data_IF_512459395093
#
_entry.id   IF_512459395093
#
_cell.length_a   1.000
_cell.length_b   1.000
_cell.length_c   1.000
_cell.angle_alpha   90.00
_cell.angle_beta   90.00
_cell.angle_gamma   90.00
#
_symmetry.space_group_name_H-M   'P 1'
#
loop_
_entity.id
_entity.type
_entity.pdbx_description
1 polymer ?
#
# COMPACT_ATOMS: atom_id res chain seq x y z
N UNK A 1 26.37 -6.05 -8.72
CA UNK A 1 25.14 -5.44 -9.05
C UNK A 1 25.40 -3.68 -9.61
N UNK A 2 25.20 -3.18 -10.38
CA UNK A 2 25.33 -1.49 -11.02
C UNK A 2 24.78 -1.22 -10.39
N UNK A 3 25.11 -0.56 -9.64
CA UNK A 3 24.09 0.95 -8.92
C UNK A 3 23.26 1.90 -9.72
N UNK A 4 22.26 1.85 -10.06
CA UNK A 4 21.55 2.92 -11.35
C UNK A 4 21.53 4.75 -10.24
N UNK A 5 22.27 5.75 -10.74
CA UNK A 5 21.89 6.76 -10.15
C UNK A 5 20.61 7.07 -10.74
N UNK A 6 19.80 7.96 -9.55
CA UNK A 6 18.45 8.52 -9.42
C UNK A 6 18.45 9.61 -8.59
N UNK A 7 17.85 10.90 -9.19
CA UNK A 7 17.70 12.03 -8.22
C UNK A 7 16.00 12.34 -7.61
N UNK A 8 15.61 11.49 -7.05
CA UNK A 8 14.54 11.83 -5.95
C UNK A 8 14.51 13.11 -4.95
N UNK A 9 13.34 13.73 -4.95
CA UNK A 9 13.23 15.43 -4.03
C UNK A 9 12.73 14.25 -2.68
N UNK A 10 12.95 14.86 -2.00
CA UNK A 10 12.30 14.32 -1.10
C UNK A 10 12.13 15.96 0.21
N UNK A 11 11.17 15.57 1.33
CA UNK A 11 10.55 17.12 2.14
C UNK A 11 11.45 17.11 2.94
N UNK A 12 11.35 18.21 3.64
CA UNK A 12 12.41 19.13 5.22
C UNK A 12 12.27 17.86 6.18
N UNK A 13 10.97 16.77 6.24
CA UNK A 13 10.73 15.99 7.32
C UNK A 13 11.56 15.03 7.14
N UNK A 14 11.73 14.33 6.13
CA UNK A 14 12.09 12.95 5.44
C UNK A 14 13.76 13.12 5.67
N UNK A 15 14.57 14.80 5.11
CA UNK A 15 15.79 15.31 4.99
C UNK A 15 16.53 15.61 6.25
N UNK A 16 15.30 15.84 7.64
CA UNK A 16 16.06 15.84 9.05
C UNK A 16 16.09 14.23 9.76
N UNK A 17 15.48 13.32 8.96
CA UNK A 17 15.46 11.95 9.75
C UNK A 17 16.65 11.19 9.32
N UNK A 18 16.65 11.38 7.52
CA UNK A 18 18.31 10.95 6.91
C UNK A 18 19.10 11.73 7.75
N UNK A 19 19.58 12.93 7.80
CA UNK A 19 20.16 13.66 8.38
C UNK A 19 20.67 13.13 9.97
N UNK A 20 19.82 12.71 10.36
CA UNK A 20 20.03 12.35 11.95
C UNK A 20 20.33 10.96 12.28
N UNK A 21 19.57 10.36 11.38
CA UNK A 21 19.91 8.83 11.62
C UNK A 21 21.21 7.89 10.52
N UNK A 22 22.02 8.56 9.75
CA UNK A 22 22.63 8.32 8.58
C UNK A 22 23.70 9.20 8.65
N UNK A 23 25.17 8.63 7.80
CA UNK A 23 26.45 9.56 7.79
C UNK A 23 25.86 10.55 6.65
N UNK A 24 25.02 10.15 5.71
CA UNK A 24 24.56 10.93 5.15
C UNK A 24 23.55 11.22 4.62
N UNK A 25 22.86 12.29 3.53
CA UNK A 25 21.46 12.16 3.34
C UNK A 25 21.35 11.03 1.86
N UNK A 26 22.28 11.43 1.15
CA UNK A 26 22.36 9.90 0.09
C UNK A 26 22.58 8.52 0.55
N UNK A 27 23.56 8.13 1.81
CA UNK A 27 23.25 6.86 2.65
C UNK A 27 22.33 6.50 2.93
N UNK A 28 21.42 7.08 3.75
CA UNK A 28 20.57 7.11 3.95
C UNK A 28 19.44 6.93 2.85
N UNK A 29 19.36 7.52 2.22
CA UNK A 29 18.28 7.45 1.06
C UNK A 29 18.41 6.07 0.13
N UNK A 30 19.78 6.10 -0.03
CA UNK A 30 20.11 4.76 -1.05
C UNK A 30 19.95 3.48 -0.16
N UNK A 31 19.62 3.39 1.28
CA UNK A 31 19.59 2.42 1.56
C UNK A 31 17.99 2.00 1.84
N UNK A 32 17.32 3.00 2.61
CA UNK A 32 15.69 3.14 2.31
C UNK A 32 15.56 2.83 0.62
N UNK A 33 15.49 3.26 -0.49
CA UNK A 33 15.50 2.63 -1.46
C UNK A 33 15.87 1.63 -2.43
N UNK A 34 16.62 1.01 -1.40
CA UNK A 34 17.10 -0.66 -1.81
C UNK A 34 16.88 -1.47 -1.36
N UNK A 35 16.24 -0.83 -0.03
CA UNK A 35 15.46 -1.98 1.25
C UNK A 35 13.99 -2.34 1.13
N UNK A 36 13.78 -1.08 0.59
CA UNK A 36 12.02 -1.04 0.45
C UNK A 36 11.39 -1.86 -0.09
N UNK A 37 12.18 -2.58 -1.78
CA UNK A 37 11.25 -3.91 -2.32
C UNK A 37 11.51 -4.83 -1.23
N UNK A 38 12.37 -5.04 -0.27
CA UNK A 38 12.44 -6.35 -0.28
C UNK A 38 11.38 -6.14 1.35
N UNK A 39 11.54 -4.92 2.01
CA UNK A 39 10.56 -4.85 3.18
C UNK A 39 9.06 -4.99 2.56
N UNK A 40 9.23 -4.40 1.98
CA UNK A 40 7.40 -4.20 1.24
C UNK A 40 6.76 -5.72 0.77
N UNK A 41 7.84 -6.54 -0.24
CA UNK A 41 7.20 -7.54 -0.20
C UNK A 41 7.04 -8.71 0.69
N UNK A 42 8.20 -8.43 1.99
CA UNK A 42 8.05 -9.34 3.53
C UNK A 42 6.81 -9.03 4.06
N UNK A 43 6.24 -7.60 3.97
CA UNK A 43 5.05 -7.04 4.22
C UNK A 43 3.84 -7.44 4.29
N UNK A 44 4.03 -8.06 2.17
CA UNK A 44 2.54 -8.34 1.66
C UNK A 44 2.49 -9.55 2.39
N UNK A 45 3.71 -10.64 2.06
CA UNK A 45 3.27 -12.01 2.77
C UNK A 45 3.34 -12.56 4.13
N UNK A 46 3.49 -11.49 4.86
CA UNK A 46 3.11 -11.78 6.46
C UNK A 46 1.13 -11.41 6.46
N UNK A 47 0.36 -10.88 5.37
CA UNK A 47 -0.61 -10.56 5.05
C UNK A 47 -1.55 -11.26 4.25
N UNK A 48 -1.05 -12.43 3.71
CA UNK A 48 -1.05 -13.36 2.53
C UNK A 48 -2.06 -14.51 3.40
N UNK A 49 -3.38 -14.50 2.83
CA UNK A 49 -4.67 -15.16 3.46
C UNK A 49 -5.05 -14.43 4.78
N UNK A 50 -4.41 -13.33 5.11
CA UNK A 50 -5.59 -12.40 6.05
C UNK A 50 -6.46 -11.71 5.48
N UNK A 51 -6.74 -11.12 4.32
CA UNK A 51 -8.14 -11.06 3.60
C UNK A 51 -8.79 -11.94 2.49
N UNK A 52 -9.76 -12.23 2.37
CA UNK A 52 -10.47 -13.11 1.52
C UNK A 52 -10.26 -12.36 0.10
N UNK A 53 -10.51 -12.94 -1.00
CA UNK A 53 -10.43 -12.47 -2.22
C UNK A 53 -11.41 -11.51 -2.52
N UNK A 54 -13.00 -11.34 -1.66
CA UNK A 54 -13.51 -10.16 -1.98
C UNK A 54 -13.28 -8.82 -0.91
N UNK A 55 -12.56 -9.04 0.44
CA UNK A 55 -12.01 -7.63 0.84
C UNK A 55 -10.75 -7.21 0.27
N UNK A 56 -10.18 -7.77 -0.43
CA UNK A 56 -9.08 -7.80 -1.37
C UNK A 56 -9.49 -6.97 -2.95
N UNK A 57 -10.92 -7.39 -3.25
CA UNK A 57 -11.10 -6.67 -4.46
C UNK A 57 -12.01 -5.19 -4.04
N UNK A 58 -12.34 -5.38 -2.77
CA UNK A 58 -13.19 -4.17 -2.34
C UNK A 58 -11.70 -2.67 -2.00
N UNK A 59 -10.66 -2.98 -1.44
CA UNK A 59 -9.09 -2.50 -1.41
C UNK A 59 -8.90 -1.93 -2.49
N UNK A 60 -8.84 -2.57 -3.41
CA UNK A 60 -8.67 -2.37 -4.79
C UNK A 60 -8.98 -1.46 -4.96
N UNK A 61 -10.40 -1.59 -5.22
CA UNK A 61 -11.55 -0.25 -5.50
C UNK A 61 -11.46 0.41 -4.64
N UNK A 62 -11.64 0.36 -3.63
CA UNK A 62 -11.33 1.31 -2.46
C UNK A 62 -10.12 2.97 -2.66
N UNK A 63 -9.48 2.01 -3.31
CA UNK A 63 -7.99 3.27 -3.43
C UNK A 63 -7.93 3.57 -5.38
N UNK A 64 -9.40 3.31 -6.21
CA UNK A 64 -9.27 3.58 -7.30
C UNK A 64 -8.81 4.75 -7.46
N UNK A 65 -9.13 6.12 -6.89
CA UNK A 65 -9.42 7.56 -7.11
C UNK A 65 -8.40 7.64 -6.10
N UNK A 66 -7.94 7.37 -5.25
CA UNK A 66 -6.98 8.10 -4.14
C UNK A 66 -5.99 8.54 -4.68
N UNK A 67 -5.28 9.62 -3.94
CA UNK A 67 -3.88 10.12 -3.67
C UNK A 67 -3.22 9.79 -2.80
N UNK A 68 -1.95 8.94 -3.09
CA UNK A 68 -1.41 8.34 -1.79
C UNK A 68 -0.52 9.91 -1.92
N UNK A 69 -0.19 9.90 -0.13
CA UNK A 69 0.66 10.71 0.03
C UNK A 69 1.64 10.39 0.93
N UNK A 70 3.32 10.02 0.63
CA UNK A 70 4.24 9.51 1.73
C UNK A 70 4.16 9.84 3.10
N UNK A 71 3.89 10.57 3.57
CA UNK A 71 3.96 11.63 4.94
C UNK A 71 2.54 11.06 5.68
N UNK A 72 1.61 10.37 4.72
CA UNK A 72 0.32 9.86 5.57
C UNK A 72 0.14 8.13 5.27
N UNK A 73 1.18 7.69 4.68
CA UNK A 73 1.14 6.27 4.51
C UNK A 73 0.77 5.69 5.24
N UNK A 74 -0.18 4.86 5.34
CA UNK A 74 -1.09 3.71 6.41
C UNK A 74 -1.91 4.70 7.24
N UNK A 75 -1.86 5.75 7.66
CA UNK A 75 -2.52 7.08 8.51
C UNK A 75 -4.12 6.95 7.90
N UNK A 76 -3.99 7.33 6.40
CA UNK A 76 -5.65 6.98 6.13
C UNK A 76 -6.20 6.09 5.55
N UNK A 77 -5.30 4.78 5.78
CA UNK A 77 -5.97 3.38 5.51
C UNK A 77 -7.51 3.44 5.91
N UNK A 78 -8.22 3.24 7.08
CA UNK A 78 -9.00 3.25 7.23
C UNK A 78 -10.28 4.56 7.14
N UNK A 79 -9.50 5.46 6.83
CA UNK A 79 -10.75 6.45 6.29
C UNK A 79 -11.28 6.33 5.38
N UNK A 80 -10.50 5.74 4.04
CA UNK A 80 -10.50 5.55 2.75
C UNK A 80 -11.45 4.33 2.53
N UNK A 81 -11.31 3.05 3.60
CA UNK A 81 -12.22 1.97 3.90
C UNK A 81 -13.28 2.72 3.87
N UNK A 82 -13.62 3.48 5.07
CA UNK A 82 -14.64 3.97 5.68
C UNK A 82 -15.65 4.83 4.65
N UNK A 83 -14.87 5.95 3.97
CA UNK A 83 -15.27 6.53 2.90
C UNK A 83 -16.05 5.60 1.51
N UNK A 84 -15.34 4.43 1.50
CA UNK A 84 -15.45 3.41 0.15
C UNK A 84 -16.99 2.53 1.16
N UNK A 85 -17.47 2.01 2.19
CA UNK A 85 -18.39 1.69 2.59
C UNK A 85 -19.38 2.94 2.49
N UNK A 86 -18.96 3.94 2.76
CA UNK A 86 -20.10 5.17 3.57
C UNK A 86 -20.61 5.33 1.97
N UNK A 87 -20.11 5.83 1.66
CA UNK A 87 -20.46 6.77 0.30
C UNK A 87 -20.74 5.76 -1.21
N UNK A 88 -20.02 4.99 -1.28
CA UNK A 88 -19.88 4.38 -2.82
C UNK A 88 -20.18 2.64 -2.00
N UNK A 89 -20.59 2.23 -1.05
CA UNK A 89 -21.56 1.27 -0.78
C UNK A 89 -20.47 -0.38 -1.11
N UNK A 90 -19.34 -0.23 -1.37
CA UNK A 90 -18.29 -1.31 -1.62
C UNK A 90 -18.65 -2.37 -1.48
N UNK A 91 -18.68 -2.12 0.17
CA UNK A 91 -19.51 -3.36 0.93
C UNK A 91 -20.53 -4.09 0.72
N UNK A 92 -21.57 -4.10 0.74
CA UNK A 92 -22.46 -4.23 -0.53
C UNK A 92 -22.56 -5.16 -1.65
N UNK A 93 -21.40 -4.26 -2.58
CA UNK A 93 -20.80 -4.42 -3.65
C UNK A 93 -20.49 -5.67 -3.47
N UNK A 94 -19.26 -6.18 -3.08
CA UNK A 94 -18.32 -7.40 -2.88
C UNK A 94 -19.24 -7.91 -1.48
N UNK A 95 -19.82 -7.79 -0.71
CA UNK A 95 -20.65 -8.92 -0.17
C UNK A 95 -19.39 -9.02 1.26
N UNK A 96 -19.27 -8.26 2.11
CA UNK A 96 -18.15 -8.05 3.22
C UNK A 96 -18.89 -8.08 3.84
N UNK A 97 -18.38 -8.62 5.11
CA UNK A 97 -18.73 -8.06 6.75
C UNK A 97 -18.15 -6.94 6.94
N UNK A 98 -18.73 -5.74 7.17
CA UNK A 98 -17.60 -4.78 7.39
C UNK A 98 -16.98 -4.72 8.78
N UNK A 99 -17.79 -4.88 9.80
CA UNK A 99 -17.26 -5.23 11.20
C UNK A 99 -16.49 -5.65 11.23
N UNK A 100 -16.30 -7.01 10.71
CA UNK A 100 -15.24 -8.50 10.99
C UNK A 100 -13.96 -7.95 9.93
N UNK A 101 -14.37 -6.95 8.34
CA UNK A 101 -13.43 -6.59 8.06
C UNK A 101 -12.41 -5.41 8.62
N UNK A 102 -13.46 -4.32 9.04
CA UNK A 102 -12.53 -3.13 10.08
C UNK A 102 -11.71 -3.78 11.22
N UNK A 103 -11.96 -4.47 11.68
CA UNK A 103 -11.32 -5.05 12.57
C UNK A 103 -10.25 -5.93 12.16
N UNK A 104 -9.61 -6.49 11.21
CA UNK A 104 -8.55 -7.38 10.25
C UNK A 104 -7.93 -6.05 9.88
N UNK A 105 -8.49 -5.01 9.73
CA UNK A 105 -7.74 -4.00 9.81
C UNK A 105 -6.96 -2.93 11.00
N UNK A 106 -7.56 -3.35 11.67
CA UNK A 106 -7.37 -2.70 13.43
C UNK A 106 -6.13 -3.20 13.56
N UNK A 107 -6.07 -4.72 13.35
CA UNK A 107 -4.77 -5.78 14.03
C UNK A 107 -3.50 -5.44 13.18
N UNK A 108 -3.59 -4.62 11.88
CA UNK A 108 -2.47 -4.14 11.25
C UNK A 108 -1.36 -3.02 11.91
N UNK A 109 0.15 -3.07 11.48
CA UNK A 109 1.14 -1.88 11.48
C UNK A 109 0.20 -0.97 10.58
N UNK A 110 1.08 0.10 10.78
CA UNK A 110 0.69 1.05 10.25
C UNK A 110 1.61 0.89 8.73
N UNK A 111 3.04 0.45 8.62
CA UNK A 111 3.61 -0.59 7.81
C UNK A 111 2.71 -1.48 6.88
N UNK A 112 2.30 -2.06 7.20
CA UNK A 112 1.38 -3.38 6.74
C UNK A 112 0.61 -2.36 5.84
N UNK A 113 0.01 -1.83 6.52
CA UNK A 113 -1.29 -0.73 5.73
C UNK A 113 -0.51 0.14 4.68
N UNK A 114 0.38 1.11 5.19
CA UNK A 114 1.08 1.74 3.99
C UNK A 114 1.27 0.71 2.63
N UNK A 115 1.83 -0.55 3.09
CA UNK A 115 2.05 -1.59 1.69
C UNK A 115 0.90 -1.60 1.00
N UNK A 116 -0.59 -2.18 1.86
CA UNK A 116 -1.67 -2.45 0.88
C UNK A 116 -2.12 -1.41 0.80
N UNK A 117 -1.45 0.21 0.72
CA UNK A 117 -2.12 0.98 -0.13
C UNK A 117 -1.16 1.40 -1.48
N UNK A 118 0.08 0.85 -1.11
CA UNK A 118 0.62 1.09 -2.53
C UNK A 118 0.32 -0.84 -3.18
N UNK A 119 -0.21 -1.39 -3.22
CA UNK A 119 -0.37 -2.89 -3.78
C UNK A 119 -1.42 -2.11 -3.98
N UNK A 120 -2.97 -1.88 -3.59
CA UNK A 120 -4.29 -2.02 -4.07
C UNK A 120 -4.30 -1.01 -4.78
N UNK A 121 -3.25 0.68 -4.92
CA UNK A 121 -3.46 1.46 -6.18
C UNK A 121 -2.41 0.84 -7.29
N UNK A 122 -1.30 -0.21 -7.21
CA UNK A 122 -0.54 -0.60 -8.24
C UNK A 122 -1.24 -1.51 -9.48
N UNK A 123 -2.81 -2.09 -8.73
CA UNK A 123 -3.89 -2.14 -9.97
C UNK A 123 -3.74 -1.19 -11.41
N UNK A 124 -3.83 -0.24 -9.81
CA UNK A 124 -4.63 1.07 -11.33
C UNK A 124 -3.38 1.71 -12.05
N UNK A 125 -2.58 1.44 -11.91
CA UNK A 125 -1.14 1.79 -12.70
C UNK A 125 -1.09 1.49 -13.87
N UNK A 126 -0.71 2.23 -14.98
CA UNK A 126 -0.55 1.79 -16.42
C UNK A 126 0.33 0.21 -16.85
N UNK A 127 1.04 0.36 -16.23
CA UNK A 127 1.75 -0.85 -16.60
C UNK A 127 0.91 -2.37 -16.04
N UNK A 128 -0.20 -2.47 -15.41
CA UNK A 128 -0.86 -3.69 -15.23
C UNK A 128 -2.07 -3.38 -15.97
N UNK A 129 -2.06 -2.49 -16.68
CA UNK A 129 -3.61 -2.30 -17.81
C UNK A 129 -3.23 -3.01 -18.99
N UNK A 130 -1.98 -2.62 -19.29
CA UNK A 130 -1.00 -3.16 -20.45
C UNK A 130 -1.10 -4.55 -20.74
N UNK A 131 -1.34 -5.53 -19.78
CA UNK A 131 -1.55 -7.06 -19.73
C UNK A 131 -2.19 -7.47 -18.88
N UNK A 132 -3.58 -7.92 -19.43
CA UNK A 132 -4.45 -8.18 -19.31
C UNK A 132 -4.28 -9.54 -17.86
N UNK A 133 -4.46 -8.72 -16.77
CA UNK A 133 -5.09 -9.38 -15.55
C UNK A 133 -6.19 -8.90 -15.26
N UNK A 134 -7.24 -9.56 -14.66
CA UNK A 134 -8.25 -9.41 -14.09
C UNK A 134 -8.58 -9.00 -12.52
N UNK A 135 -8.98 -8.26 -11.79
CA UNK A 135 -9.05 -7.68 -10.62
C UNK A 135 -8.93 -9.63 -9.73
N UNK A 136 -9.51 -10.28 -10.26
CA UNK A 136 -9.61 -11.86 -9.81
C UNK A 136 -7.73 -12.46 -9.47
N UNK A 137 -7.26 -12.03 -10.92
CA UNK A 137 -5.99 -12.78 -10.65
C UNK A 137 -5.31 -12.07 -9.57
N UNK A 138 -4.96 -10.28 -9.64
CA UNK A 138 -4.68 -9.38 -8.81
C UNK A 138 -4.59 -10.08 -7.31
N UNK A 139 -5.94 -9.97 -7.18
CA UNK A 139 -6.56 -10.36 -5.54
C UNK A 139 -5.43 -11.81 -5.04
N UNK A 140 -5.57 -12.65 -6.27
CA UNK A 140 -5.12 -14.06 -5.74
C UNK A 140 -3.34 -13.88 -5.08
N UNK A 141 -2.74 -12.65 -5.63
CA UNK A 141 -1.38 -12.80 -5.22
C UNK A 141 -1.08 -12.49 -4.10
N UNK A 142 -2.70 -12.20 -2.91
CA UNK A 142 -2.27 -12.12 -1.29
C UNK A 142 -3.61 -12.82 -0.58
N UNK A 143 -3.97 -14.14 -1.49
CA UNK A 143 -4.60 -15.22 -0.42
C UNK A 143 -4.30 -16.49 -0.95
#
# INVERSE_FOLDING_TARGET
>A
MEKKKISPRIEGQSQNFFSKNFNTLNAGAEYVLDGFPMLYNRALHELSGHFSDRELSFLVEAFKETKLSPQLAGQQFKIFCDDAMTFRRLDDKWKIKSDVFLKKIEDLTSFQMACLEIWAKKFWFAKWKKGDKSLKEYVKLLT
#
